data_IF_622628369259
#
_entry.id   IF_622628369259
#
_cell.length_a   1.000
_cell.length_b   1.000
_cell.length_c   1.000
_cell.angle_alpha   90.00
_cell.angle_beta   90.00
_cell.angle_gamma   90.00
#
_symmetry.space_group_name_H-M   'P 1'
#
loop_
_entity.id
_entity.type
_entity.pdbx_description
1 polymer ?
#
# COMPACT_ATOMS: atom_id res chain seq x y z
N UNK A 1 -17.35 3.37 55.02
CA UNK A 1 -17.97 3.86 52.93
C UNK A 1 -17.08 4.97 52.28
N UNK A 2 -16.81 6.12 53.02
CA UNK A 2 -16.15 7.46 52.50
C UNK A 2 -14.61 7.02 52.28
N UNK A 3 -13.24 6.19 52.40
CA UNK A 3 -11.89 5.66 52.00
C UNK A 3 -12.45 4.66 51.02
N UNK A 4 -13.63 3.66 50.60
CA UNK A 4 -14.11 3.12 49.72
C UNK A 4 -14.63 3.73 48.93
N UNK A 5 -15.15 4.26 49.18
CA UNK A 5 -15.30 5.41 47.65
C UNK A 5 -14.62 6.38 47.07
N UNK A 6 -13.78 6.88 47.63
CA UNK A 6 -12.45 8.11 47.52
C UNK A 6 -11.17 6.84 47.12
N UNK A 7 -11.46 5.75 47.13
CA UNK A 7 -10.52 4.84 46.94
C UNK A 7 -10.81 4.09 45.54
N UNK A 8 -12.16 4.03 45.00
CA UNK A 8 -12.82 3.46 44.02
C UNK A 8 -12.57 5.09 42.59
N UNK A 9 -13.10 5.78 43.29
CA UNK A 9 -13.34 7.41 42.50
C UNK A 9 -11.45 7.86 42.12
N UNK A 10 -10.74 7.60 42.71
CA UNK A 10 -8.81 7.12 42.51
C UNK A 10 -8.70 5.97 41.33
N UNK A 11 -8.97 5.13 41.17
CA UNK A 11 -8.99 3.96 40.72
C UNK A 11 -9.70 4.23 39.18
N UNK A 12 -10.85 4.52 39.10
CA UNK A 12 -11.37 5.30 38.04
C UNK A 12 -10.72 6.50 37.04
N UNK A 13 -9.85 7.52 38.26
CA UNK A 13 -8.89 8.51 37.64
C UNK A 13 -8.12 7.64 37.19
N UNK A 14 -7.45 6.69 37.58
CA UNK A 14 -6.14 6.57 37.42
C UNK A 14 -6.52 5.35 35.52
N UNK A 15 -7.64 4.83 36.25
CA UNK A 15 -7.81 4.14 34.66
C UNK A 15 -7.92 5.18 33.07
N UNK A 16 -9.15 6.35 33.51
CA UNK A 16 -9.23 7.19 32.70
C UNK A 16 -7.98 7.91 32.37
N UNK A 17 -7.03 8.04 33.00
CA UNK A 17 -5.46 8.54 33.05
C UNK A 17 -4.60 7.79 32.02
N UNK A 18 -4.70 6.39 31.92
CA UNK A 18 -4.19 5.59 31.52
C UNK A 18 -4.61 5.43 30.13
N UNK A 19 -5.99 5.41 29.93
CA UNK A 19 -6.80 5.01 28.62
C UNK A 19 -6.50 6.68 27.95
N UNK A 20 -6.28 7.64 28.28
CA UNK A 20 -5.94 9.04 27.95
C UNK A 20 -4.24 9.26 27.25
N UNK A 21 -3.73 8.62 27.86
CA UNK A 21 -1.89 8.44 27.42
C UNK A 21 -1.79 7.25 26.36
N UNK A 22 -2.62 6.20 26.68
CA UNK A 22 -2.84 5.32 25.69
C UNK A 22 -3.32 5.90 24.31
N UNK A 23 -4.52 6.26 24.39
CA UNK A 23 -5.09 7.42 23.07
C UNK A 23 -3.90 8.56 22.54
N UNK A 24 -3.23 9.08 23.20
CA UNK A 24 -2.24 9.85 22.79
C UNK A 24 -1.12 9.45 22.47
N UNK A 25 -0.56 8.70 22.85
CA UNK A 25 0.50 7.51 22.05
C UNK A 25 -0.27 6.92 20.58
N UNK A 26 -1.29 6.22 20.65
CA UNK A 26 -2.00 5.97 19.59
C UNK A 26 -1.90 6.96 18.29
N UNK A 27 -2.36 8.01 18.70
CA UNK A 27 -2.69 9.24 18.01
C UNK A 27 -1.60 9.84 17.21
N UNK A 28 -0.46 9.67 18.44
CA UNK A 28 0.82 10.52 17.69
C UNK A 28 2.24 9.88 17.30
N UNK A 29 1.84 8.45 17.97
CA UNK A 29 2.86 6.98 17.16
C UNK A 29 2.45 6.12 15.85
N UNK A 30 1.35 5.87 15.90
CA UNK A 30 0.61 5.27 14.79
C UNK A 30 0.18 6.17 14.06
N UNK A 31 -0.99 7.04 14.48
CA UNK A 31 -2.05 7.66 13.15
C UNK A 31 -1.08 8.68 12.55
N UNK A 32 -0.63 9.76 13.15
CA UNK A 32 0.14 10.66 13.27
C UNK A 32 1.13 10.36 11.57
N UNK A 33 2.21 9.48 11.58
CA UNK A 33 3.39 8.96 10.62
C UNK A 33 2.48 8.23 9.52
N UNK A 34 1.40 7.64 9.81
CA UNK A 34 0.06 7.27 8.45
C UNK A 34 -0.35 8.18 7.86
N UNK A 35 -0.98 9.41 8.27
CA UNK A 35 -1.33 10.68 7.68
C UNK A 35 0.18 11.70 7.07
N UNK A 36 0.86 11.52 7.79
CA UNK A 36 2.00 11.73 6.87
C UNK A 36 2.52 11.62 5.75
N UNK A 37 2.43 10.28 5.91
CA UNK A 37 3.06 9.68 4.42
C UNK A 37 2.04 9.44 3.42
N UNK A 38 0.34 9.50 3.94
CA UNK A 38 -0.37 9.78 2.41
C UNK A 38 -0.58 10.71 2.35
N UNK A 39 -0.25 11.93 2.77
CA UNK A 39 0.20 13.56 2.13
C UNK A 39 1.19 13.77 1.51
N UNK A 40 2.59 12.98 1.74
CA UNK A 40 3.55 13.13 1.05
C UNK A 40 3.70 11.84 -0.43
N UNK A 41 2.65 10.63 -0.24
CA UNK A 41 2.49 9.89 -1.61
C UNK A 41 1.59 10.86 -2.37
N UNK A 42 0.72 11.53 -1.90
CA UNK A 42 -0.11 12.94 -2.39
C UNK A 42 0.71 13.21 -3.26
N UNK A 43 1.48 14.42 -2.60
CA UNK A 43 2.04 15.11 -3.49
C UNK A 43 3.27 14.49 -4.56
N UNK A 44 3.48 13.58 -4.59
CA UNK A 44 4.49 12.89 -5.41
C UNK A 44 3.27 12.76 -6.91
N UNK A 45 2.39 12.03 -6.16
CA UNK A 45 1.36 11.51 -7.32
C UNK A 45 0.74 13.32 -8.24
N UNK A 46 0.76 14.32 -7.39
CA UNK A 46 0.20 15.44 -7.58
C UNK A 46 1.11 15.84 -9.02
N UNK A 47 2.39 16.14 -8.05
CA UNK A 47 3.48 16.51 -8.67
C UNK A 47 3.70 15.85 -10.10
N UNK A 48 3.19 14.40 -10.38
CA UNK A 48 3.90 13.63 -11.76
C UNK A 48 2.00 13.83 -12.22
N UNK A 49 1.13 13.91 -11.83
CA UNK A 49 0.08 14.53 -13.00
C UNK A 49 0.35 16.06 -13.86
N UNK A 50 1.03 16.86 -12.89
CA UNK A 50 1.57 18.00 -13.51
C UNK A 50 2.52 17.92 -14.19
N UNK A 51 3.56 17.37 -14.20
CA UNK A 51 4.37 17.34 -14.89
C UNK A 51 3.96 16.57 -16.22
N UNK A 52 3.11 15.57 -16.04
CA UNK A 52 2.58 14.27 -17.28
C UNK A 52 1.76 15.16 -17.83
N UNK A 53 1.10 16.03 -17.16
CA UNK A 53 -0.49 16.85 -17.90
C UNK A 53 -1.73 16.00 -17.73
N UNK A 54 -1.98 14.82 -16.86
CA UNK A 54 -3.11 14.27 -16.52
C UNK A 54 -3.90 14.82 -15.74
N UNK A 55 -5.66 14.60 -15.99
CA UNK A 55 -6.51 15.01 -15.49
C UNK A 55 -6.90 14.41 -14.43
N UNK A 56 -6.58 13.39 -14.32
CA UNK A 56 -7.33 12.38 -13.20
C UNK A 56 -6.44 11.02 -13.21
N UNK A 57 -6.19 11.10 -12.01
CA UNK A 57 -5.93 9.80 -11.19
C UNK A 57 -6.07 9.81 -9.94
N UNK A 58 -5.59 8.43 -9.66
CA UNK A 58 -6.14 7.46 -8.47
C UNK A 58 -4.64 6.54 -8.05
N UNK A 59 -4.63 6.39 -6.83
CA UNK A 59 -3.24 5.74 -6.22
C UNK A 59 -3.42 4.09 -6.05
N UNK A 60 -3.18 3.41 -6.90
CA UNK A 60 -3.54 1.91 -6.93
C UNK A 60 -2.69 1.30 -5.44
N UNK A 61 -1.36 2.42 -5.63
CA UNK A 61 -0.63 1.74 -4.06
C UNK A 61 0.50 2.33 -4.20
N UNK A 62 1.85 1.56 -3.12
CA UNK A 62 3.00 1.97 -2.87
C UNK A 62 3.58 0.57 -2.87
N UNK A 63 5.28 0.27 -3.70
CA UNK A 63 5.55 -0.63 -4.27
C UNK A 63 7.01 -0.24 -3.88
N UNK A 64 7.63 -0.77 -2.81
CA UNK A 64 8.50 -1.10 -1.95
C UNK A 64 10.17 -2.43 -2.25
N UNK A 65 10.79 -2.24 -3.37
CA UNK A 65 11.66 -3.32 -3.37
C UNK A 65 13.32 -2.90 -3.27
N UNK A 66 13.81 -2.46 -4.75
CA UNK A 66 14.47 -1.44 -5.28
C UNK A 66 14.83 -0.10 -4.84
N UNK A 67 13.77 0.21 -5.43
CA UNK A 67 13.14 1.88 -4.91
C UNK A 67 11.65 1.75 -4.92
N UNK A 68 11.17 2.73 -4.57
CA UNK A 68 10.13 3.19 -3.89
C UNK A 68 9.62 3.52 -5.23
N UNK A 69 8.47 2.89 -6.09
CA UNK A 69 7.62 3.29 -7.00
C UNK A 69 6.15 3.60 -6.23
N UNK A 70 5.71 4.25 -6.96
CA UNK A 70 4.08 4.84 -7.07
C UNK A 70 3.12 4.06 -7.96
N UNK A 71 1.94 3.77 -8.25
CA UNK A 71 1.64 2.69 -9.21
C UNK A 71 0.17 3.85 -8.89
N UNK A 72 -0.16 4.28 -10.01
CA UNK A 72 -1.60 4.90 -10.40
C UNK A 72 -2.22 4.77 -11.47
N UNK A 73 -4.04 4.46 -10.93
CA UNK A 73 -4.51 4.20 -12.41
C UNK A 73 -5.08 5.80 -12.86
N UNK A 74 -4.53 6.16 -14.21
CA UNK A 74 -4.52 7.36 -14.62
C UNK A 74 -5.74 6.89 -15.62
N UNK A 75 -7.08 7.67 -16.20
CA UNK A 75 -8.31 8.32 -16.40
C UNK A 75 -8.29 9.43 -17.62
N UNK A 76 -7.70 9.52 -18.66
CA UNK A 76 -7.94 10.39 -19.71
C UNK A 76 -9.43 10.09 -20.29
N UNK A 77 -10.25 11.11 -21.09
CA UNK A 77 -11.50 10.89 -21.58
C UNK A 77 -12.04 9.59 -21.78
N UNK A 78 -11.09 9.08 -23.07
CA UNK A 78 -11.42 7.88 -23.48
C UNK A 78 -10.31 6.23 -23.13
N UNK A 79 -8.95 6.75 -22.22
CA UNK A 79 -7.92 5.14 -21.72
C UNK A 79 -8.19 5.60 -20.73
N UNK A 80 -8.51 4.61 -19.79
CA UNK A 80 -7.81 4.22 -18.52
C UNK A 80 -6.72 3.57 -18.98
N UNK A 81 -5.07 3.13 -18.22
CA UNK A 81 -4.19 3.06 -17.73
C UNK A 81 -3.37 2.93 -16.57
N UNK A 82 -2.61 1.88 -16.18
CA UNK A 82 -2.06 1.88 -15.05
C UNK A 82 -0.67 2.66 -15.30
N UNK A 83 0.11 3.81 -14.66
CA UNK A 83 1.20 4.27 -14.74
C UNK A 83 1.89 4.10 -13.40
N UNK A 84 3.43 3.93 -13.62
CA UNK A 84 4.05 3.70 -12.67
C UNK A 84 5.24 4.64 -12.35
N UNK A 85 5.92 5.22 -11.50
CA UNK A 85 7.00 5.85 -11.61
C UNK A 85 7.73 5.83 -10.03
N UNK A 86 8.85 6.36 -10.29
CA UNK A 86 9.57 6.18 -8.68
C UNK A 86 9.63 7.84 -8.32
N UNK A 87 10.27 7.76 -6.98
CA UNK A 87 10.54 9.50 -6.30
C UNK A 87 10.89 10.82 -7.26
N UNK A 88 12.09 10.04 -8.13
CA UNK A 88 12.75 11.11 -8.82
C UNK A 88 12.23 11.25 -10.24
N UNK A 89 11.55 10.35 -10.68
CA UNK A 89 10.89 10.39 -12.21
C UNK A 89 11.83 10.07 -13.24
N UNK A 90 12.58 9.32 -12.99
CA UNK A 90 13.90 8.63 -14.08
C UNK A 90 13.47 7.65 -14.05
N UNK A 91 12.40 6.68 -13.55
CA UNK A 91 11.89 5.59 -14.06
C UNK A 91 10.44 5.69 -14.34
N UNK A 92 9.44 5.48 -15.58
CA UNK A 92 7.92 5.10 -15.37
C UNK A 92 7.93 4.73 -16.35
N UNK A 93 6.80 4.00 -16.40
CA UNK A 93 5.86 3.05 -17.17
C UNK A 93 4.53 3.19 -17.15
N UNK A 94 4.32 2.80 -18.35
CA UNK A 94 2.82 3.06 -18.88
C UNK A 94 2.07 1.39 -19.24
N UNK A 95 1.09 0.61 -18.73
CA UNK A 95 0.52 -0.79 -19.11
C UNK A 95 -0.93 0.06 -19.16
N UNK A 96 -2.04 -0.70 -20.28
CA UNK A 96 -2.98 -0.72 -20.21
C UNK A 96 -4.14 -1.52 -18.93
N UNK A 97 -5.12 -0.64 -18.83
CA UNK A 97 -5.95 -0.84 -16.70
C UNK A 97 -5.79 -2.37 -17.17
N UNK A 98 -5.07 -3.21 -16.18
CA UNK A 98 -6.05 -4.45 -16.30
C UNK A 98 -5.99 -4.68 -14.85
N UNK A 99 -6.87 -5.20 -14.49
CA UNK A 99 -7.62 -6.06 -12.83
C UNK A 99 -6.59 -7.60 -12.68
N UNK A 100 -7.18 -7.56 -11.25
CA UNK A 100 -6.44 -8.77 -10.65
C UNK A 100 -7.00 -9.88 -10.91
N UNK A 101 -7.72 -10.02 -12.22
CA UNK A 101 -8.88 -11.60 -12.58
C UNK A 101 -7.78 -12.33 -12.79
N UNK A 102 -6.36 -12.20 -13.87
CA UNK A 102 -5.57 -12.69 -14.76
C UNK A 102 -4.67 -13.94 -13.60
N UNK A 103 -4.55 -13.04 -12.58
CA UNK A 103 -3.76 -14.00 -11.22
C UNK A 103 -4.24 -14.53 -10.37
N UNK A 104 -5.76 -14.40 -10.18
CA UNK A 104 -6.76 -15.04 -9.25
C UNK A 104 -6.16 -16.33 -9.02
N UNK A 105 -6.02 -17.26 -10.12
CA UNK A 105 -5.79 -18.52 -10.61
C UNK A 105 -4.43 -19.26 -10.34
N UNK A 106 -3.61 -18.40 -10.44
CA UNK A 106 -2.15 -18.68 -10.32
C UNK A 106 -2.53 -18.63 -8.68
N UNK A 107 -2.86 -17.23 -7.76
CA UNK A 107 -2.50 -16.78 -6.77
C UNK A 107 -3.36 -18.39 -5.85
N UNK A 108 -4.23 -18.57 -6.54
CA UNK A 108 -5.14 -19.77 -5.66
C UNK A 108 -4.33 -21.08 -5.84
N UNK A 109 -3.18 -21.28 -6.62
CA UNK A 109 -2.43 -22.25 -6.40
C UNK A 109 -1.37 -21.98 -5.50
N UNK A 110 -0.95 -20.59 -4.77
CA UNK A 110 -0.18 -20.34 -3.89
C UNK A 110 -0.98 -20.45 -2.70
N UNK A 111 -2.03 -20.67 -2.40
CA UNK A 111 -2.61 -20.08 -1.12
C UNK A 111 -2.89 -18.70 -0.92
N UNK A 112 -2.86 -18.12 -1.88
CA UNK A 112 -2.59 -16.72 -1.63
C UNK A 112 -4.62 -16.38 -1.49
N UNK A 113 -4.25 -14.88 -1.14
CA UNK A 113 -6.00 -14.43 -1.09
C UNK A 113 -5.98 -13.42 -1.90
N UNK A 114 -7.13 -12.79 -2.25
CA UNK A 114 -7.39 -11.65 -3.12
C UNK A 114 -6.99 -10.22 -2.78
N UNK A 115 -6.74 -10.43 -1.38
CA UNK A 115 -6.14 -9.43 -0.90
C UNK A 115 -4.99 -9.24 -0.09
N UNK A 116 -4.33 -9.74 -0.78
CA UNK A 116 -2.46 -10.43 -0.59
C UNK A 116 -2.11 -10.10 -1.61
N UNK A 117 -2.93 -9.92 -2.70
CA UNK A 117 -2.35 -9.19 -4.07
C UNK A 117 -2.82 -7.45 -3.98
N UNK A 118 -1.14 -7.82 -4.91
CA UNK A 118 -0.89 -5.81 -5.56
C UNK A 118 -0.35 -5.97 -6.40
N UNK A 119 -0.69 -4.20 -7.33
CA UNK A 119 0.48 -4.23 -8.54
C UNK A 119 2.61 -4.25 -7.39
N UNK A 120 3.29 -4.05 -8.44
CA UNK A 120 4.23 -4.02 -8.27
C UNK A 120 5.23 -3.12 -9.24
N UNK A 121 6.47 -3.06 -9.21
CA UNK A 121 7.17 -2.78 -10.39
C UNK A 121 8.62 -3.49 -9.94
N UNK A 122 8.83 -4.80 -10.92
CA UNK A 122 10.54 -5.38 -11.19
C UNK A 122 11.04 -5.23 -12.29
N UNK A 123 12.26 -4.86 -12.73
CA UNK A 123 13.01 -4.68 -13.68
C UNK A 123 12.43 -4.08 -14.49
N UNK A 124 11.88 -2.96 -14.04
CA UNK A 124 10.65 -1.66 -14.78
C UNK A 124 9.70 -2.07 -15.29
N UNK A 125 9.70 -3.52 -15.00
CA UNK A 125 7.76 -3.62 -15.74
C UNK A 125 6.94 -3.92 -14.36
N UNK A 126 5.85 -3.56 -14.62
CA UNK A 126 4.30 -4.11 -13.82
C UNK A 126 3.92 -5.08 -13.38
N UNK A 127 3.85 -5.93 -12.31
CA UNK A 127 3.89 -7.03 -11.49
C UNK A 127 3.25 -7.16 -11.10
N UNK A 128 2.14 -8.23 -11.06
CA UNK A 128 1.31 -8.46 -9.65
C UNK A 128 2.43 -9.08 -8.58
N UNK A 129 2.30 -8.56 -7.40
CA UNK A 129 3.02 -9.01 -6.30
C UNK A 129 2.39 -9.87 -5.10
N UNK A 130 2.41 -11.05 -5.28
CA UNK A 130 1.31 -11.91 -4.37
C UNK A 130 2.71 -12.19 -2.66
N UNK A 131 1.77 -11.80 -2.19
CA UNK A 131 2.57 -11.89 -0.72
C UNK A 131 1.98 -12.19 0.62
N UNK A 132 2.76 -13.28 1.37
CA UNK A 132 1.87 -13.55 2.38
C UNK A 132 2.80 -13.69 3.40
N UNK A 133 2.87 -14.28 4.63
CA UNK A 133 3.47 -14.42 5.57
C UNK A 133 4.91 -15.16 5.65
N UNK A 134 5.05 -16.07 4.89
CA UNK A 134 5.73 -17.13 4.23
C UNK A 134 6.99 -16.93 2.90
N UNK A 135 6.16 -16.08 1.70
CA UNK A 135 6.81 -16.16 0.33
C UNK A 135 6.37 -14.80 -0.15
N UNK A 136 7.15 -14.38 -1.28
CA UNK A 136 6.72 -13.09 -1.91
C UNK A 136 6.81 -13.72 -3.17
N UNK A 137 5.91 -13.91 -3.92
CA UNK A 137 6.29 -13.83 -5.79
C UNK A 137 6.04 -12.66 -6.62
N UNK A 138 6.66 -12.47 -7.86
CA UNK A 138 6.25 -11.58 -8.68
C UNK A 138 5.74 -12.44 -9.73
N UNK A 139 4.56 -12.04 -10.20
CA UNK A 139 4.26 -12.54 -12.06
C UNK A 139 4.30 -11.03 -12.56
N UNK A 140 4.89 -11.45 -13.82
CA UNK A 140 4.67 -10.29 -14.90
C UNK A 140 3.23 -10.02 -15.35
N UNK A 141 2.59 -9.06 -15.37
CA UNK A 141 1.40 -8.37 -16.26
C UNK A 141 1.06 -9.02 -17.18
N UNK A 142 1.97 -8.82 -17.66
CA UNK A 142 1.88 -9.06 -20.12
C UNK A 142 1.91 -10.79 -19.98
N UNK A 143 3.06 -11.22 -19.51
CA UNK A 143 3.19 -12.97 -19.76
C UNK A 143 2.94 -14.13 -18.71
N UNK A 144 2.25 -13.31 -17.23
CA UNK A 144 1.67 -14.29 -16.54
C UNK A 144 2.97 -15.03 -15.91
N UNK A 145 4.00 -14.79 -16.04
CA UNK A 145 5.61 -15.78 -15.70
C UNK A 145 5.91 -15.26 -14.46
N UNK A 146 6.14 -16.34 -13.55
CA UNK A 146 6.37 -15.73 -12.75
C UNK A 146 7.73 -15.43 -12.24
N UNK A 147 8.44 -14.31 -11.95
CA UNK A 147 9.64 -13.46 -12.61
C UNK A 147 10.47 -13.43 -11.56
N UNK A 148 10.03 -13.51 -10.14
CA UNK A 148 10.96 -13.62 -9.24
C UNK A 148 10.38 -14.14 -7.61
N UNK A 149 10.86 -14.91 -6.99
CA UNK A 149 10.75 -15.67 -6.03
C UNK A 149 11.12 -15.69 -4.98
N UNK A 150 10.97 -15.44 -3.56
CA UNK A 150 11.66 -15.43 -2.50
C UNK A 150 10.75 -16.04 -1.35
N UNK A 151 11.47 -16.96 -1.10
CA UNK A 151 11.13 -17.60 0.26
C UNK A 151 10.60 -19.20 0.22
N UNK A 152 10.10 -20.04 1.19
CA UNK A 152 10.09 -21.67 1.00
C UNK A 152 8.89 -21.60 0.82
N UNK A 153 8.05 -21.07 -0.68
CA UNK A 153 6.86 -21.38 -0.69
C UNK A 153 6.88 -22.28 -2.17
N UNK A 154 6.84 -23.79 -1.34
CA UNK A 154 6.79 -24.88 -2.76
C UNK A 154 7.19 -24.58 -3.89
#
# INVERSE_FOLDING_TARGET
MKKHIKSFSISVILIAVICTVLWIGYVGFIGGPARAYEREDQLYVETMMEQKGYSHGRILGRFAYEQVYYITEITEEDRTFIFWFNKDMDTTGEHENVGFDPVLEIASNFGIKDHEISFGVFNERLVYVLKNRQYEKFIDVETLKLVYDRGSGI
#
